data_IF_287070514195
#
_entry.id   IF_287070514195
#
_cell.length_a   1.000
_cell.length_b   1.000
_cell.length_c   1.000
_cell.angle_alpha   90.00
_cell.angle_beta   90.00
_cell.angle_gamma   90.00
#
_symmetry.space_group_name_H-M   'P 1'
#
loop_
_entity.id
_entity.type
_entity.pdbx_description
1 polymer ?
#
# COMPACT_ATOMS: atom_id res chain seq x y z
N UNK A 1 5.88 -8.67 19.47
CA UNK A 1 5.34 -7.39 19.77
C UNK A 1 4.18 -7.92 18.24
N UNK A 2 3.14 -6.94 18.53
CA UNK A 2 2.29 -6.72 17.13
C UNK A 2 2.72 -5.95 16.11
N UNK A 3 2.47 -6.78 14.94
CA UNK A 3 2.48 -6.54 13.23
C UNK A 3 1.29 -5.85 12.90
N UNK A 4 1.45 -4.92 12.17
CA UNK A 4 0.79 -4.27 11.26
C UNK A 4 1.05 -4.23 9.64
N UNK A 5 0.09 -3.76 9.03
CA UNK A 5 0.07 -3.82 7.48
C UNK A 5 -0.52 -2.30 7.11
N UNK A 6 0.19 -2.00 6.34
CA UNK A 6 -0.09 -0.81 5.74
C UNK A 6 -0.04 -0.86 4.44
N UNK A 7 -1.24 -0.52 4.02
CA UNK A 7 -2.08 -1.00 2.78
C UNK A 7 -1.94 0.81 1.93
N UNK A 8 -1.20 0.82 1.19
CA UNK A 8 -0.59 2.20 0.29
C UNK A 8 -1.76 1.94 -1.23
N UNK A 9 -2.75 3.25 -1.17
CA UNK A 9 -3.57 3.10 -2.08
C UNK A 9 -3.80 4.47 -2.50
N UNK A 10 -3.17 4.42 -4.12
CA UNK A 10 -3.39 5.65 -4.93
C UNK A 10 -4.24 5.55 -5.97
N UNK A 11 -4.67 6.87 -6.76
CA UNK A 11 -4.76 7.29 -7.82
C UNK A 11 -3.88 6.88 -9.16
N UNK A 12 -3.69 6.21 -10.23
CA UNK A 12 -2.52 6.15 -10.80
C UNK A 12 -2.50 7.15 -12.03
N UNK A 13 -3.31 7.78 -12.11
CA UNK A 13 -3.61 8.87 -12.85
C UNK A 13 -2.93 9.89 -12.19
N UNK A 14 -2.38 10.39 -11.29
CA UNK A 14 -1.71 11.29 -10.33
C UNK A 14 -0.30 11.16 -10.75
N UNK A 15 0.02 9.56 -10.74
CA UNK A 15 1.58 9.28 -10.68
C UNK A 15 2.10 9.59 -12.14
N UNK A 16 0.80 9.40 -13.28
CA UNK A 16 1.27 9.58 -14.24
C UNK A 16 1.64 11.33 -15.03
N UNK A 17 1.65 12.25 -14.31
CA UNK A 17 1.77 13.42 -14.21
C UNK A 17 2.72 14.32 -13.55
N UNK A 18 3.55 13.65 -12.83
CA UNK A 18 4.42 13.09 -12.20
C UNK A 18 5.78 13.20 -13.00
N UNK A 19 7.15 14.24 -12.85
CA UNK A 19 7.57 14.63 -13.82
C UNK A 19 8.69 13.11 -13.55
N UNK A 20 9.62 12.79 -13.99
CA UNK A 20 10.81 12.16 -13.94
C UNK A 20 11.95 12.01 -12.71
N UNK A 21 12.05 13.24 -12.79
CA UNK A 21 13.54 14.02 -11.61
C UNK A 21 11.69 13.84 -10.00
N UNK A 22 10.51 13.93 -10.06
CA UNK A 22 9.81 14.26 -9.15
C UNK A 22 9.80 12.54 -8.56
N UNK A 23 9.85 11.78 -10.04
CA UNK A 23 9.39 10.47 -9.11
C UNK A 23 10.39 10.03 -8.78
N UNK A 24 11.91 10.39 -9.24
CA UNK A 24 13.14 9.75 -8.45
C UNK A 24 12.68 9.91 -6.81
N UNK A 25 13.12 11.32 -6.90
CA UNK A 25 12.73 12.06 -5.39
C UNK A 25 11.81 11.09 -4.51
N UNK A 26 10.27 10.97 -5.17
CA UNK A 26 9.23 10.09 -4.24
C UNK A 26 9.64 8.63 -3.94
N UNK A 27 10.37 7.88 -5.04
CA UNK A 27 11.16 6.40 -4.75
C UNK A 27 12.23 6.88 -3.62
N UNK A 28 13.27 7.86 -3.75
CA UNK A 28 14.17 8.13 -2.32
C UNK A 28 13.48 8.29 -1.36
N UNK A 29 12.34 8.93 -1.05
CA UNK A 29 11.56 9.51 0.17
C UNK A 29 11.04 7.81 0.75
N UNK A 30 10.68 7.12 -0.22
CA UNK A 30 10.25 5.83 0.24
C UNK A 30 11.41 4.67 0.34
N UNK A 31 11.88 4.71 -0.04
CA UNK A 31 12.72 3.75 0.02
C UNK A 31 13.81 4.05 1.89
N UNK A 32 13.96 5.51 1.68
CA UNK A 32 14.51 5.85 3.24
C UNK A 32 13.72 5.84 4.45
N UNK A 33 12.20 5.85 3.65
CA UNK A 33 11.55 5.17 5.14
C UNK A 33 11.47 3.59 5.62
N UNK A 34 11.83 2.66 4.05
CA UNK A 34 11.88 1.39 4.52
C UNK A 34 13.15 0.91 5.60
N UNK A 35 13.45 1.52 5.77
CA UNK A 35 15.28 1.92 6.45
C UNK A 35 14.65 1.90 8.23
N UNK A 36 13.30 2.61 8.37
CA UNK A 36 13.61 2.73 9.71
C UNK A 36 13.12 1.15 10.12
N UNK A 37 13.78 1.70 11.57
CA UNK A 37 13.88 0.16 12.63
C UNK A 37 12.34 -0.79 13.01
N UNK A 38 11.51 -0.09 12.48
CA UNK A 38 9.87 -0.64 12.96
C UNK A 38 9.40 -1.39 11.48
N UNK A 39 9.90 -1.70 10.59
CA UNK A 39 9.54 -1.39 9.32
C UNK A 39 10.30 -2.99 8.54
N UNK A 40 9.70 -4.00 8.94
CA UNK A 40 9.81 -5.31 8.61
C UNK A 40 9.98 -6.10 7.68
N UNK A 41 9.38 -5.88 6.38
CA UNK A 41 8.77 -6.29 5.43
C UNK A 41 8.30 -4.92 4.62
N UNK A 42 8.43 -5.09 3.20
CA UNK A 42 7.69 -3.65 1.84
C UNK A 42 8.05 -4.12 0.40
N UNK A 43 7.10 -4.09 -0.46
CA UNK A 43 6.28 -4.52 -1.10
C UNK A 43 6.03 -3.89 -2.13
N UNK A 44 6.73 -3.47 -3.52
CA UNK A 44 5.75 -2.71 -4.34
C UNK A 44 4.83 -3.51 -5.40
N UNK A 45 3.82 -3.06 -6.06
CA UNK A 45 3.20 -4.09 -7.19
C UNK A 45 3.14 -3.10 -8.01
N UNK A 46 3.45 -4.13 -9.17
CA UNK A 46 3.64 -3.22 -10.49
C UNK A 46 2.70 -2.28 -10.97
N UNK A 47 3.11 -1.60 -11.87
CA UNK A 47 1.37 -0.76 -12.53
C UNK A 47 0.64 -1.23 -13.23
N UNK A 48 -0.08 -2.30 -13.04
CA UNK A 48 -1.05 -3.02 -13.88
C UNK A 48 -2.29 -2.95 -13.05
N UNK A 49 -3.22 -3.44 -13.99
CA UNK A 49 -4.81 -3.35 -13.67
C UNK A 49 -5.04 -4.75 -12.40
N UNK A 50 -4.15 -5.62 -13.20
CA UNK A 50 -4.44 -6.88 -12.65
C UNK A 50 -5.23 -7.97 -12.82
N UNK A 51 -5.85 -8.54 -12.17
CA UNK A 51 -7.02 -9.70 -12.07
C UNK A 51 -7.79 -10.17 -11.05
N UNK A 52 -9.34 -9.85 -11.28
CA UNK A 52 -10.19 -10.03 -10.35
C UNK A 52 -10.24 -11.23 -10.95
N UNK A 53 -10.78 -12.16 -9.41
CA UNK A 53 -11.24 -13.50 -9.50
C UNK A 53 -12.61 -13.47 -8.48
N UNK A 54 -13.94 -14.01 -9.07
CA UNK A 54 -14.53 -14.13 -8.15
C UNK A 54 -15.21 -15.59 -8.50
N UNK A 55 -16.08 -16.12 -7.56
CA UNK A 55 -16.76 -17.44 -7.38
C UNK A 55 -18.60 -16.99 -8.06
N UNK A 56 -19.07 -17.50 -9.03
CA UNK A 56 -20.42 -17.26 -9.17
C UNK A 56 -21.00 -18.64 -9.66
N UNK A 57 -21.98 -19.31 -8.31
CA UNK A 57 -22.57 -20.03 -8.40
C UNK A 57 -21.41 -21.30 -7.99
N UNK A 58 -20.42 -20.80 -7.51
CA UNK A 58 -19.55 -21.96 -6.69
C UNK A 58 -18.37 -22.30 -8.02
N UNK A 59 -18.68 -21.31 -9.26
CA UNK A 59 -17.59 -21.61 -10.12
C UNK A 59 -16.28 -20.47 -10.25
N UNK A 60 -15.69 -20.20 -9.74
CA UNK A 60 -14.34 -19.61 -10.32
C UNK A 60 -14.30 -18.59 -11.88
N UNK A 61 -14.57 -17.26 -11.73
CA UNK A 61 -14.28 -16.63 -12.43
C UNK A 61 -13.23 -15.54 -12.46
N UNK A 62 -12.41 -15.48 -14.04
CA UNK A 62 -11.04 -14.29 -13.35
C UNK A 62 -11.66 -13.38 -14.80
N UNK A 63 -11.49 -11.81 -14.30
CA UNK A 63 -11.88 -10.82 -15.04
C UNK A 63 -10.78 -9.64 -15.43
N UNK A 64 -10.42 -8.99 -15.92
CA UNK A 64 -9.53 -7.91 -15.75
C UNK A 64 -9.89 -6.77 -14.76
N UNK A 65 -8.71 -6.32 -13.98
CA UNK A 65 -8.84 -5.54 -13.09
C UNK A 65 -8.53 -4.10 -13.41
N UNK A 66 -8.90 -2.74 -12.94
CA UNK A 66 -9.20 -3.26 -11.40
C UNK A 66 -10.63 -3.47 -11.04
N UNK A 67 -10.97 -3.56 -9.76
CA UNK A 67 -12.23 -3.77 -9.43
C UNK A 67 -13.27 -2.40 -9.58
N UNK A 68 -14.47 -2.76 -10.28
CA UNK A 68 -14.91 -1.82 -11.30
C UNK A 68 -15.61 -0.92 -10.80
N UNK A 69 -15.41 -0.57 -9.54
CA UNK A 69 -16.18 0.63 -8.64
C UNK A 69 -14.63 1.16 -7.67
N UNK A 70 -13.85 0.73 -7.96
CA UNK A 70 -12.10 0.97 -7.41
C UNK A 70 -11.84 2.39 -8.06
N UNK A 71 -11.71 3.64 -7.04
CA UNK A 71 -11.21 4.85 -7.68
C UNK A 71 -9.67 5.04 -6.98
N UNK A 72 -9.23 4.06 -6.12
CA UNK A 72 -8.04 3.86 -5.95
C UNK A 72 -7.54 2.64 -5.80
N UNK A 73 -6.05 2.44 -6.51
CA UNK A 73 -5.81 0.79 -6.49
C UNK A 73 -4.48 0.63 -5.45
N UNK A 74 -4.58 -0.72 -5.23
CA UNK A 74 -3.76 -0.61 -3.69
C UNK A 74 -2.23 -0.70 -4.82
N UNK A 75 -1.56 -0.31 -4.24
CA UNK A 75 -0.08 0.09 -4.64
C UNK A 75 0.70 -0.91 -4.52
N UNK A 76 1.03 -1.13 -2.94
CA UNK A 76 1.85 -1.60 -2.40
C UNK A 76 1.77 -2.10 -1.02
N UNK A 77 2.73 -2.45 -0.28
CA UNK A 77 2.18 -2.24 1.24
C UNK A 77 3.38 -2.40 2.39
N UNK A 78 3.62 -1.96 3.49
CA UNK A 78 4.75 -2.24 4.40
C UNK A 78 3.74 -2.81 5.62
N UNK A 79 5.13 -4.11 6.19
CA UNK A 79 5.04 -4.43 7.02
C UNK A 79 5.69 -3.88 8.25
N UNK A 80 4.95 -3.56 9.19
CA UNK A 80 5.69 -2.99 10.86
C UNK A 80 5.29 -3.79 12.18
N UNK A 81 6.10 -3.06 12.94
CA UNK A 81 5.59 -3.41 14.35
C UNK A 81 5.59 -2.22 15.15
N UNK A 82 4.60 -2.62 16.00
CA UNK A 82 4.15 -1.59 16.76
C UNK A 82 3.44 -2.05 18.18
N UNK A 83 3.37 -1.08 18.91
CA UNK A 83 3.33 -1.81 20.35
C UNK A 83 1.53 -1.49 20.53
N UNK A 84 0.95 -0.57 19.33
CA UNK A 84 -0.71 -0.51 19.66
C UNK A 84 -1.07 0.00 18.30
N UNK A 85 -2.51 0.46 17.75
CA UNK A 85 -3.02 0.45 16.54
C UNK A 85 -2.23 2.25 16.95
N UNK A 86 -2.85 2.71 17.96
CA UNK A 86 -2.11 3.96 17.75
C UNK A 86 -1.20 4.55 17.48
N UNK A 87 -0.16 3.56 18.14
CA UNK A 87 1.46 3.83 17.62
C UNK A 87 1.63 3.25 16.55
N UNK A 88 0.86 2.08 15.73
CA UNK A 88 0.90 2.20 14.21
C UNK A 88 0.48 3.72 13.62
N UNK A 89 -0.53 4.00 13.42
CA UNK A 89 -0.73 5.14 12.91
C UNK A 89 0.18 6.24 13.08
N UNK A 90 0.95 6.66 14.41
CA UNK A 90 1.32 7.77 14.79
C UNK A 90 2.58 7.67 13.60
N UNK A 91 3.40 6.20 13.70
CA UNK A 91 4.51 6.22 12.64
C UNK A 91 3.94 5.91 11.00
N UNK A 92 3.12 5.47 10.53
CA UNK A 92 2.52 5.63 9.17
C UNK A 92 2.41 6.97 9.20
N UNK A 93 1.35 7.83 9.71
CA UNK A 93 1.57 9.35 9.39
C UNK A 93 2.85 10.30 9.08
N UNK A 94 4.43 9.52 9.12
CA UNK A 94 5.00 10.01 8.73
C UNK A 94 5.69 9.45 7.14
N UNK A 95 4.91 8.67 7.14
CA UNK A 95 5.18 7.73 5.42
C UNK A 95 5.07 8.79 4.12
N UNK A 96 6.05 9.14 3.60
CA UNK A 96 5.69 10.27 1.75
C UNK A 96 4.79 9.75 1.44
N UNK A 97 4.37 8.19 1.08
CA UNK A 97 2.98 8.49 0.35
C UNK A 97 1.55 9.61 1.01
N UNK A 98 1.56 9.96 1.43
CA UNK A 98 0.12 11.12 2.36
C UNK A 98 0.96 12.30 1.62
N UNK A 99 2.21 12.16 1.55
CA UNK A 99 2.70 13.55 0.57
C UNK A 99 2.68 13.95 -0.85
N UNK A 100 2.01 12.89 -1.26
CA UNK A 100 1.87 13.01 -2.60
C UNK A 100 0.17 12.13 -2.84
N UNK A 101 -0.42 12.47 -1.94
CA UNK A 101 -1.91 12.50 -1.62
C UNK A 101 -2.62 11.35 -1.90
N UNK A 102 -1.51 10.03 -1.48
CA UNK A 102 -2.24 8.30 -1.37
C UNK A 102 -2.71 8.40 -0.14
N UNK A 103 -3.56 7.48 0.25
CA UNK A 103 -4.24 6.85 1.54
C UNK A 103 -3.84 5.51 1.77
N UNK A 104 -3.74 5.95 3.18
CA UNK A 104 -2.85 4.44 4.09
C UNK A 104 -4.12 3.82 5.11
N UNK A 105 -4.12 2.64 4.75
CA UNK A 105 -5.00 2.11 5.65
C UNK A 105 -4.20 1.04 6.80
N UNK A 106 -3.94 1.16 7.53
CA UNK A 106 -3.61 0.32 8.50
C UNK A 106 -4.74 -1.05 9.29
N UNK A 107 -4.08 -1.98 9.25
CA UNK A 107 -4.63 -2.86 9.90
C UNK A 107 -3.64 -4.18 10.36
N UNK A 108 -4.10 -4.33 11.78
CA UNK A 108 -3.53 -5.17 12.72
C UNK A 108 -3.34 -6.63 11.80
N UNK A 109 -2.43 -7.50 11.64
CA UNK A 109 -1.91 -9.01 11.65
C UNK A 109 -2.51 -9.28 12.31
N UNK A 110 -3.64 -10.51 12.03
CA UNK A 110 -4.24 -11.55 13.33
C UNK A 110 -3.02 -12.40 13.88
N UNK A 111 -2.85 -12.25 15.41
CA UNK A 111 -2.09 -12.94 16.02
C UNK A 111 -2.26 -14.82 15.55
N UNK A 112 -0.93 -15.05 15.95
CA UNK A 112 -0.57 -16.69 15.35
C UNK A 112 -1.32 -16.87 13.88
N UNK A 113 -1.50 -16.57 12.92
CA UNK A 113 -1.43 -16.62 11.35
C UNK A 113 -0.20 -16.47 10.48
#
# INVERSE_FOLDING_TARGET
>A
MPQYMLLLYDNPVDWQKVSPEEMQKAIEKYMAWTKKPFNKDSKRLAEDAGRVIRSNNGKPRATDGPYSEAKEVLGGFYLIEADSYDQAVERSMTHPHLEYGGTIVVRELYPGM
#
